data_IF_906381643366
#
_entry.id   IF_906381643366
#
_cell.length_a   1.000
_cell.length_b   1.000
_cell.length_c   1.000
_cell.angle_alpha   90.00
_cell.angle_beta   90.00
_cell.angle_gamma   90.00
#
_symmetry.space_group_name_H-M   'P 1'
#
loop_
_entity.id
_entity.type
_entity.pdbx_description
1 polymer ?
#
# COMPACT_ATOMS: atom_id res chain seq x y z
N UNK A 1 26.03 25.50 12.56
CA UNK A 1 24.63 25.86 13.17
C UNK A 1 24.09 24.61 13.03
N UNK A 2 23.88 23.33 14.27
CA UNK A 2 23.27 22.25 14.17
C UNK A 2 21.91 22.39 14.58
N UNK A 3 20.73 21.81 13.58
CA UNK A 3 19.72 21.49 14.34
C UNK A 3 19.06 20.35 14.73
N UNK A 4 19.66 19.51 15.41
CA UNK A 4 19.82 18.27 15.83
C UNK A 4 18.24 17.96 16.44
N UNK A 5 16.76 18.02 15.99
CA UNK A 5 15.70 17.52 16.55
C UNK A 5 15.79 16.56 17.18
N UNK A 6 15.46 16.09 18.27
CA UNK A 6 15.89 15.14 19.37
C UNK A 6 14.14 14.55 19.12
N UNK A 7 13.47 13.58 18.65
CA UNK A 7 12.50 12.96 18.44
C UNK A 7 12.68 11.73 19.75
N UNK A 8 11.85 12.65 21.00
CA UNK A 8 11.87 12.10 22.43
C UNK A 8 10.21 11.79 22.10
N UNK A 9 10.54 10.15 21.92
CA UNK A 9 9.34 9.18 21.23
C UNK A 9 9.08 8.66 22.83
N UNK A 10 7.77 9.37 23.18
CA UNK A 10 6.61 8.74 24.52
C UNK A 10 6.32 7.39 24.02
N UNK A 11 6.64 6.44 25.18
CA UNK A 11 6.40 5.30 24.81
C UNK A 11 4.60 4.83 24.78
N UNK A 12 4.12 4.55 23.86
CA UNK A 12 2.43 4.66 23.87
C UNK A 12 2.62 3.35 24.14
N UNK A 13 1.11 2.52 24.67
CA UNK A 13 1.10 1.27 25.07
C UNK A 13 1.21 0.34 23.45
N UNK A 14 1.75 -0.94 23.53
CA UNK A 14 1.41 -1.92 22.06
C UNK A 14 0.20 -1.75 21.71
N UNK A 15 -0.24 -1.39 21.00
CA UNK A 15 -1.09 -1.70 20.03
C UNK A 15 -0.56 -2.22 18.54
N UNK A 16 -0.40 -3.43 19.12
CA UNK A 16 -0.05 -4.75 17.86
C UNK A 16 -1.79 -4.86 17.33
N UNK A 17 -1.86 -4.24 16.05
CA UNK A 17 -3.11 -4.27 14.86
C UNK A 17 -2.76 -5.96 14.76
N UNK A 18 -3.72 -6.75 14.91
CA UNK A 18 -3.37 -7.80 14.72
C UNK A 18 -3.52 -8.17 12.97
N UNK A 19 -2.22 -8.84 12.80
CA UNK A 19 -1.99 -8.92 11.53
C UNK A 19 -3.13 -10.17 10.73
N UNK A 20 -3.89 -9.46 10.05
CA UNK A 20 -4.99 -10.52 9.44
C UNK A 20 -4.11 -11.59 8.18
N UNK A 21 -4.49 -12.69 8.09
CA UNK A 21 -4.27 -13.54 6.63
C UNK A 21 -4.51 -12.95 5.65
N UNK A 22 -5.16 -11.60 5.35
CA UNK A 22 -5.61 -11.04 4.22
C UNK A 22 -4.65 -10.14 3.97
N UNK A 23 -3.04 -10.05 5.21
CA UNK A 23 -2.52 -9.06 5.06
C UNK A 23 -1.78 -9.12 3.67
N UNK A 24 -1.59 -7.88 2.58
CA UNK A 24 -0.82 -7.56 1.87
C UNK A 24 0.81 -8.15 1.99
N UNK A 25 1.29 -7.44 2.98
CA UNK A 25 2.59 -8.11 3.21
C UNK A 25 2.73 -9.93 3.74
N UNK A 26 1.47 -10.32 4.00
CA UNK A 26 1.86 -11.67 4.72
C UNK A 26 1.47 -12.61 3.31
N UNK A 27 0.65 -12.47 2.03
CA UNK A 27 -0.18 -12.92 0.91
C UNK A 27 0.90 -12.60 0.03
N UNK A 28 1.52 -11.20 -0.28
CA UNK A 28 2.36 -11.36 -1.52
C UNK A 28 3.95 -10.90 -0.73
N UNK A 29 4.71 -11.28 -0.16
CA UNK A 29 6.17 -10.88 0.58
C UNK A 29 6.56 -10.16 -0.59
N UNK A 30 6.95 -10.84 -1.62
CA UNK A 30 7.33 -10.55 -2.77
C UNK A 30 7.16 -8.86 -3.51
N UNK A 31 6.32 -8.47 -3.40
CA UNK A 31 5.04 -7.67 -3.93
C UNK A 31 5.10 -5.87 -2.92
N UNK A 32 4.73 -6.49 -1.93
CA UNK A 32 4.38 -5.32 -0.36
C UNK A 32 5.63 -5.49 0.49
N UNK A 33 6.29 -4.50 1.06
CA UNK A 33 7.01 -4.23 2.49
C UNK A 33 6.55 -3.19 3.35
N UNK A 34 6.92 -3.56 4.27
CA UNK A 34 6.52 -2.64 5.43
C UNK A 34 7.87 -0.92 5.41
N UNK A 35 7.63 0.06 5.16
CA UNK A 35 8.51 0.83 5.31
C UNK A 35 8.64 2.07 6.58
N UNK A 36 7.66 1.86 7.16
CA UNK A 36 7.02 2.52 8.93
C UNK A 36 5.66 2.47 9.19
N UNK A 37 5.99 2.61 10.31
CA UNK A 37 4.89 1.93 11.19
C UNK A 37 4.90 3.01 12.44
N UNK A 38 3.42 3.21 12.93
CA UNK A 38 3.60 3.81 14.09
C UNK A 38 1.78 3.16 14.61
N UNK A 39 0.81 3.84 15.52
CA UNK A 39 -0.43 3.49 16.28
C UNK A 39 -0.96 4.44 15.31
N UNK A 40 -0.52 5.62 14.24
CA UNK A 40 -1.84 6.47 13.29
C UNK A 40 -1.61 5.36 11.96
N UNK A 41 -0.34 4.89 11.61
CA UNK A 41 -0.44 4.85 10.21
C UNK A 41 0.64 3.63 9.82
N UNK A 42 0.69 2.74 8.93
CA UNK A 42 1.21 1.73 8.71
C UNK A 42 1.45 2.37 6.89
N UNK A 43 2.98 2.44 6.39
CA UNK A 43 3.53 3.11 5.17
C UNK A 43 4.00 1.83 4.46
N UNK A 44 3.49 1.25 3.22
CA UNK A 44 3.71 -0.13 2.60
C UNK A 44 4.42 0.82 1.20
N UNK A 45 5.54 0.02 1.07
CA UNK A 45 6.20 0.29 -0.10
C UNK A 45 5.49 -1.15 -1.19
N UNK A 46 5.13 -0.81 -2.62
CA UNK A 46 4.64 -1.84 -3.41
C UNK A 46 4.96 -1.79 -4.80
N UNK A 47 5.21 -2.84 -4.73
CA UNK A 47 6.24 -2.84 -6.59
C UNK A 47 5.76 -3.97 -7.01
N UNK A 48 5.43 -4.24 -8.84
CA UNK A 48 5.14 -5.32 -9.13
C UNK A 48 5.96 -5.13 -10.88
N UNK A 49 6.15 -5.79 -11.81
CA UNK A 49 6.21 -6.00 -13.29
C UNK A 49 5.08 -6.36 -13.75
N UNK A 50 4.88 -6.03 -15.05
CA UNK A 50 4.00 -6.10 -15.94
C UNK A 50 3.34 -7.72 -15.83
N UNK A 51 2.43 -7.77 -15.93
CA UNK A 51 1.80 -9.41 -16.03
C UNK A 51 1.79 -9.87 -14.42
N UNK A 52 2.13 -9.26 -13.39
CA UNK A 52 2.11 -9.64 -11.98
C UNK A 52 0.78 -9.69 -11.61
N UNK A 53 0.38 -10.58 -10.48
CA UNK A 53 -1.05 -10.07 -10.04
C UNK A 53 -0.62 -10.56 -8.93
N UNK A 54 -1.05 -9.67 -8.08
CA UNK A 54 -1.21 -10.32 -6.25
C UNK A 54 -2.28 -11.31 -5.83
N UNK A 55 -2.19 -11.69 -4.85
CA UNK A 55 -3.58 -12.64 -4.12
C UNK A 55 -4.40 -11.79 -3.62
N UNK A 56 -5.31 -12.70 -3.07
CA UNK A 56 -6.83 -11.18 -2.60
C UNK A 56 -6.19 -11.11 -1.18
N UNK A 57 -6.14 -9.36 -0.89
CA UNK A 57 -6.02 -9.19 0.08
C UNK A 57 -6.78 -8.13 0.43
N UNK A 58 -6.87 -7.42 2.00
CA UNK A 58 -7.75 -6.24 2.36
C UNK A 58 -6.45 -5.20 2.85
N UNK A 59 -7.20 -3.82 2.42
CA UNK A 59 -6.68 -2.53 3.03
C UNK A 59 -7.38 -1.62 3.85
N UNK A 60 -6.93 -1.15 5.03
CA UNK A 60 -7.55 -0.10 5.39
C UNK A 60 -7.71 1.10 4.56
N UNK A 61 -8.61 2.06 4.89
CA UNK A 61 -8.88 3.43 4.61
C UNK A 61 -7.27 3.68 4.45
N UNK A 62 -7.37 4.71 3.33
CA UNK A 62 -5.82 4.53 2.75
C UNK A 62 -5.30 6.23 1.32
N UNK A 63 -4.01 6.88 1.55
CA UNK A 63 -4.07 7.30 0.93
C UNK A 63 -2.76 6.50 -0.10
N UNK A 64 -3.38 6.29 -1.19
CA UNK A 64 -1.96 5.81 -2.33
C UNK A 64 -1.25 6.90 -2.94
N UNK A 65 0.02 6.98 -2.61
CA UNK A 65 1.16 7.70 -3.51
C UNK A 65 1.86 7.05 -4.53
N UNK A 66 1.46 7.43 -5.84
CA UNK A 66 2.13 6.67 -7.52
C UNK A 66 3.23 6.86 -7.30
N UNK A 67 4.33 6.21 -7.64
CA UNK A 67 6.01 6.77 -8.13
C UNK A 67 6.26 6.71 -9.14
N UNK A 68 5.71 5.96 -10.14
CA UNK A 68 5.39 5.95 -11.23
C UNK A 68 4.01 5.91 -11.78
N UNK A 69 3.98 6.26 -13.01
CA UNK A 69 2.45 6.21 -14.01
C UNK A 69 2.49 4.44 -14.62
N UNK A 70 1.31 4.07 -14.23
CA UNK A 70 0.92 2.83 -14.48
C UNK A 70 -0.45 2.16 -14.76
N UNK A 71 -1.01 1.28 -15.26
CA UNK A 71 -2.09 0.86 -15.52
C UNK A 71 -2.44 -0.95 -14.82
N UNK A 72 -3.44 -0.73 -14.17
CA UNK A 72 -4.01 -1.66 -13.26
C UNK A 72 -4.94 -2.41 -13.92
N UNK A 73 -5.58 -3.56 -13.49
CA UNK A 73 -6.80 -4.09 -13.15
C UNK A 73 -7.32 -4.79 -11.68
N UNK A 74 -7.93 -4.27 -11.28
CA UNK A 74 -8.51 -4.35 -9.71
C UNK A 74 -10.16 -4.80 -10.07
N UNK A 75 -9.77 -6.61 -9.58
CA UNK A 75 -10.98 -7.44 -8.95
C UNK A 75 -11.66 -6.71 -8.05
N UNK A 76 -12.84 -6.02 -7.67
CA UNK A 76 -13.28 -6.15 -6.22
C UNK A 76 -14.67 -7.11 -6.11
N UNK A 77 -14.83 -7.77 -5.41
CA UNK A 77 -16.17 -8.35 -5.56
C UNK A 77 -16.92 -9.74 -6.50
N UNK A 78 -15.58 -9.54 -7.27
CA UNK A 78 -15.64 -10.70 -9.02
C UNK A 78 -15.81 -9.40 -9.81
N UNK A 79 -15.79 -8.06 -9.58
CA UNK A 79 -16.06 -7.29 -10.68
C UNK A 79 -14.64 -6.54 -11.22
N UNK A 80 -14.13 -6.44 -12.31
CA UNK A 80 -13.17 -6.05 -12.74
C UNK A 80 -13.34 -4.73 -13.53
N UNK A 81 -12.11 -3.73 -12.99
CA UNK A 81 -11.98 -2.49 -13.49
C UNK A 81 -10.61 -2.14 -13.17
N UNK A 82 -10.58 -1.06 -14.98
CA UNK A 82 -9.02 -0.85 -15.06
C UNK A 82 -9.60 0.44 -14.51
N UNK A 83 -7.99 0.96 -14.07
CA UNK A 83 -7.47 2.02 -13.25
C UNK A 83 -6.05 2.79 -13.65
N UNK A 84 -5.49 3.77 -13.76
CA UNK A 84 -4.34 4.32 -14.34
C UNK A 84 -4.38 5.46 -13.36
N UNK A 85 -2.63 5.15 -12.81
CA UNK A 85 -1.94 5.81 -11.89
C UNK A 85 -1.53 7.00 -12.42
N UNK A 86 -1.33 7.91 -12.16
CA UNK A 86 -0.44 9.34 -12.32
C UNK A 86 0.46 9.30 -11.34
N UNK A 87 2.31 9.55 -11.33
CA UNK A 87 2.97 9.47 -11.05
C UNK A 87 3.14 10.97 -10.39
N UNK A 88 3.07 10.82 -8.76
CA UNK A 88 2.96 11.98 -7.83
C UNK A 88 1.38 12.49 -7.64
N UNK A 89 0.43 12.03 -8.24
CA UNK A 89 -0.82 12.36 -8.12
C UNK A 89 -1.14 11.50 -6.94
N UNK A 90 -1.32 11.53 -5.53
CA UNK A 90 -1.76 11.37 -4.64
C UNK A 90 -3.20 11.31 -4.26
N UNK A 91 -3.91 10.37 -3.44
CA UNK A 91 -5.90 10.19 -3.79
C UNK A 91 -5.74 8.90 -2.50
N UNK A 92 -7.28 9.95 -2.05
CA UNK A 92 -7.60 8.77 -0.75
C UNK A 92 -8.43 7.30 -1.44
N UNK A 93 -8.46 6.24 -1.13
CA UNK A 93 -9.14 5.01 -1.53
C UNK A 93 -9.64 4.58 -0.09
N UNK A 94 -11.15 4.20 -0.47
CA UNK A 94 -11.50 3.54 1.21
C UNK A 94 -11.32 2.12 0.93
N UNK A 95 -11.49 1.94 2.89
CA UNK A 95 -11.09 0.29 2.62
C UNK A 95 -11.39 -0.61 1.83
N UNK A 96 -11.11 -1.35 1.24
CA UNK A 96 -11.09 -2.66 0.32
C UNK A 96 -10.64 -3.94 0.52
N UNK A 97 -11.05 -4.60 0.06
CA UNK A 97 -10.51 -5.90 -0.11
C UNK A 97 -10.39 -5.93 -1.71
N UNK A 98 -9.21 -6.84 -2.50
CA UNK A 98 -8.92 -6.50 -4.15
C UNK A 98 -7.90 -7.66 -4.08
N UNK A 99 -8.09 -7.87 -5.82
CA UNK A 99 -7.24 -8.59 -6.20
C UNK A 99 -6.22 -7.77 -7.46
N UNK A 100 -4.88 -7.41 -7.38
CA UNK A 100 -4.44 -6.21 -8.01
C UNK A 100 -3.31 -6.82 -9.58
N UNK A 101 -3.50 -6.64 -10.69
CA UNK A 101 -3.04 -7.31 -11.94
C UNK A 101 -2.33 -5.87 -12.10
N UNK A 102 -0.89 -5.74 -12.79
CA UNK A 102 0.01 -5.38 -13.90
C UNK A 102 -0.50 -5.31 -15.54
N UNK A 103 -1.27 -4.46 -15.66
CA UNK A 103 -1.43 -4.80 -17.18
C UNK A 103 -0.88 -3.91 -18.31
N UNK A 104 -0.54 -2.73 -17.76
CA UNK A 104 0.49 -1.91 -18.63
C UNK A 104 1.76 -2.18 -18.76
N UNK A 105 2.81 -2.02 -19.52
CA UNK A 105 3.74 -1.99 -20.11
C UNK A 105 5.06 -1.25 -19.18
N UNK A 106 4.70 -0.68 -17.53
CA UNK A 106 6.30 0.05 -16.61
C UNK A 106 5.58 -1.27 -15.71
N UNK A 107 6.77 -0.95 -14.81
CA UNK A 107 6.76 -1.67 -13.12
C UNK A 107 5.70 -0.63 -12.55
N UNK A 108 4.78 -1.23 -11.49
CA UNK A 108 4.11 -0.52 -10.87
C UNK A 108 5.20 -0.53 -9.78
N UNK A 109 5.07 0.79 -9.13
CA UNK A 109 5.92 1.32 -7.85
C UNK A 109 4.86 2.26 -7.51
N UNK A 110 4.85 2.33 -5.89
CA UNK A 110 3.51 3.10 -5.03
C UNK A 110 4.15 2.96 -3.72
N UNK A 111 3.36 4.35 -2.72
CA UNK A 111 3.29 4.06 -1.45
C UNK A 111 2.03 4.02 -1.23
N UNK A 112 1.83 3.22 -0.07
CA UNK A 112 0.48 3.15 0.41
C UNK A 112 0.56 3.78 2.05
N UNK A 113 -0.34 4.74 2.22
CA UNK A 113 -0.12 4.86 3.87
C UNK A 113 -1.54 4.69 4.43
N UNK A 114 -1.74 3.62 5.06
CA UNK A 114 -2.65 2.90 5.78
C UNK A 114 -3.11 3.58 6.83
N UNK A 115 -3.89 3.56 7.10
CA UNK A 115 -4.86 4.27 8.58
C UNK A 115 -5.16 3.39 9.33
N UNK A 116 -4.66 3.28 10.90
CA UNK A 116 -5.14 2.33 12.11
C UNK A 116 -6.09 2.96 12.73
#
# INVERSE_FOLDING_TARGET
>A
MSTTERNAAATPADATSATSSADPVLTDPGLYSVVFENERVRVLEYRDVPGDRTCEHDHPDMVIIPLATFRRRLTVGGREVEVEQTRHQARWVDAQTHIGENIGDVPTHALFVELK
#
